data_IF_048068950692
#
_entry.id   IF_048068950692
#
_cell.length_a   1.000
_cell.length_b   1.000
_cell.length_c   1.000
_cell.angle_alpha   90.00
_cell.angle_beta   90.00
_cell.angle_gamma   90.00
#
_symmetry.space_group_name_H-M   'P 1'
#
loop_
_entity.id
_entity.type
_entity.pdbx_description
1 polymer ?
#
# COMPACT_ATOMS: atom_id res chain seq x y z
N UNK A 1 7.85 -15.98 -15.31
CA UNK A 1 8.44 -15.38 -14.06
C UNK A 1 7.56 -15.53 -12.49
N UNK A 2 7.97 -16.46 -11.35
CA UNK A 2 7.09 -15.96 -10.44
C UNK A 2 7.04 -14.52 -10.00
N UNK A 3 6.19 -13.97 -9.73
CA UNK A 3 6.27 -12.75 -8.66
C UNK A 3 6.58 -12.54 -7.54
N UNK A 4 7.24 -11.64 -7.27
CA UNK A 4 7.76 -11.86 -5.63
C UNK A 4 6.69 -11.47 -4.90
N UNK A 5 6.66 -12.39 -3.95
CA UNK A 5 5.65 -12.45 -2.61
C UNK A 5 5.37 -11.67 -2.24
N UNK A 6 4.53 -10.04 -2.05
CA UNK A 6 4.45 -9.28 -1.17
C UNK A 6 3.11 -10.12 -0.30
N UNK A 7 3.01 -9.59 1.04
CA UNK A 7 2.04 -9.58 2.31
C UNK A 7 0.84 -8.63 2.27
N UNK A 8 0.91 -7.56 1.23
CA UNK A 8 -0.18 -6.25 1.25
C UNK A 8 -0.61 -6.45 -0.48
N UNK A 9 -1.76 -6.31 -0.07
CA UNK A 9 -2.69 -6.24 -1.56
C UNK A 9 -3.05 -4.75 -1.76
N UNK A 10 -3.67 -4.76 -2.78
CA UNK A 10 -4.57 -3.42 -3.02
C UNK A 10 -5.68 -3.51 -2.33
N UNK A 11 -6.16 -2.35 -1.92
CA UNK A 11 -7.65 -1.99 -1.11
C UNK A 11 -6.73 -2.38 0.47
N UNK A 12 -5.59 -2.88 0.96
CA UNK A 12 -4.90 -2.67 2.02
C UNK A 12 -4.97 -1.39 2.91
N UNK A 13 -5.52 -0.90 3.64
CA UNK A 13 -4.89 -0.01 4.50
C UNK A 13 -3.36 -0.02 5.31
N UNK A 14 -3.06 0.87 5.33
CA UNK A 14 -1.52 0.77 5.44
C UNK A 14 -0.87 2.48 6.04
N UNK A 15 0.01 2.14 6.84
CA UNK A 15 0.87 2.87 7.51
C UNK A 15 2.05 3.17 7.35
N UNK A 16 3.01 4.34 6.72
CA UNK A 16 4.33 4.84 6.33
C UNK A 16 5.36 4.78 7.89
N UNK A 17 6.07 3.36 7.86
CA UNK A 17 6.81 3.28 9.04
C UNK A 17 7.99 4.66 8.84
N UNK A 18 8.87 4.27 7.82
CA UNK A 18 10.29 5.24 7.81
C UNK A 18 10.02 5.87 6.47
N UNK A 19 11.16 6.92 6.37
CA UNK A 19 11.38 7.80 4.99
C UNK A 19 10.27 8.90 5.38
N UNK A 20 10.54 10.10 4.43
CA UNK A 20 10.15 11.13 4.56
C UNK A 20 8.46 11.17 5.08
N UNK A 21 7.33 10.18 4.48
CA UNK A 21 6.16 10.74 5.10
C UNK A 21 6.10 9.14 6.37
N UNK A 22 6.74 9.60 7.06
CA UNK A 22 6.28 8.81 8.13
C UNK A 22 5.21 9.12 9.45
N UNK A 23 4.72 8.30 9.48
CA UNK A 23 3.10 8.26 10.19
C UNK A 23 2.35 8.60 9.43
N UNK A 24 2.21 8.67 7.88
CA UNK A 24 1.13 8.65 7.14
C UNK A 24 0.47 7.72 7.05
N UNK A 25 -1.09 7.51 6.88
CA UNK A 25 -1.67 6.76 6.38
C UNK A 25 -2.74 6.91 5.59
N UNK A 26 -2.75 5.70 4.57
CA UNK A 26 -3.67 5.75 3.30
C UNK A 26 -4.01 4.00 2.90
N UNK A 27 -5.23 4.28 1.74
CA UNK A 27 -5.63 3.23 1.14
C UNK A 27 -3.98 2.91 -0.08
N UNK A 28 -3.88 1.47 -0.04
CA UNK A 28 -3.14 1.48 -1.07
C UNK A 28 -4.23 1.24 -2.59
N UNK A 29 -3.20 1.58 -3.47
CA UNK A 29 -4.39 1.69 -5.00
C UNK A 29 -3.95 0.75 -5.81
N UNK A 30 -2.52 0.27 -5.94
CA UNK A 30 -1.45 -0.02 -6.72
C UNK A 30 -0.36 -1.61 -5.98
N UNK A 31 -0.14 -2.48 -6.51
CA UNK A 31 1.01 -3.04 -6.11
C UNK A 31 1.84 -3.21 -6.91
N UNK A 32 3.08 -2.65 -7.40
CA UNK A 32 4.28 -3.33 -8.23
C UNK A 32 4.50 -4.30 -7.23
N UNK A 33 4.62 -5.27 -7.88
CA UNK A 33 5.65 -6.48 -7.19
C UNK A 33 6.80 -7.17 -7.62
N UNK A 34 7.17 -6.52 -8.73
CA UNK A 34 8.29 -6.54 -9.45
C UNK A 34 9.41 -5.76 -8.82
N UNK A 35 9.27 -4.35 -8.75
CA UNK A 35 9.82 -3.33 -8.36
C UNK A 35 10.09 -3.29 -6.61
N UNK A 36 8.80 -4.09 -5.88
CA UNK A 36 8.54 -4.04 -4.58
C UNK A 36 8.16 -2.21 -4.05
N UNK A 37 7.42 -1.93 -5.22
CA UNK A 37 6.62 -0.66 -4.93
C UNK A 37 5.48 -0.67 -4.59
N UNK A 38 5.16 0.36 -3.65
CA UNK A 38 3.64 0.34 -4.40
C UNK A 38 2.81 1.99 -3.52
N UNK A 39 1.70 1.92 -4.05
CA UNK A 39 1.30 3.59 -4.37
C UNK A 39 -0.14 3.56 -3.53
N UNK A 40 0.06 4.71 -2.62
CA UNK A 40 -0.77 4.71 -1.58
C UNK A 40 -1.57 6.29 -1.63
N UNK A 41 -2.53 6.24 -1.56
CA UNK A 41 -3.33 7.62 -1.59
C UNK A 41 -3.07 8.40 -0.68
N UNK A 42 -3.25 9.68 -1.90
CA UNK A 42 -2.72 11.02 -0.43
C UNK A 42 -1.52 10.77 0.31
N UNK A 43 -0.22 9.95 -0.24
CA UNK A 43 0.91 10.05 0.17
C UNK A 43 2.17 9.59 -0.64
N UNK A 44 3.54 10.58 -0.51
CA UNK A 44 4.54 11.22 -1.24
C UNK A 44 3.97 11.51 -2.63
N UNK A 45 3.35 12.36 -2.25
CA UNK A 45 2.77 13.33 -3.75
C UNK A 45 3.84 14.51 -3.97
N UNK A 46 4.34 13.89 -5.62
CA UNK A 46 5.04 14.98 -5.89
C UNK A 46 4.83 15.67 -7.19
N UNK A 47 5.65 17.04 -7.52
CA UNK A 47 5.35 17.54 -8.57
C UNK A 47 6.53 17.09 -9.52
N UNK A 48 5.14 16.89 -11.03
CA UNK A 48 5.64 16.53 -12.24
C UNK A 48 5.08 17.13 -13.07
N UNK A 49 6.50 17.52 -13.56
CA UNK A 49 6.46 18.54 -15.00
C UNK A 49 5.51 17.83 -16.44
N UNK A 50 4.65 18.13 -16.93
CA UNK A 50 4.23 17.70 -17.96
C UNK A 50 4.04 18.49 -18.95
N UNK A 51 4.36 17.90 -20.02
CA UNK A 51 4.18 17.85 -21.86
C UNK A 51 2.68 18.59 -22.19
N UNK A 52 2.50 19.78 -23.17
CA UNK A 52 1.33 19.85 -23.73
C UNK A 52 0.82 18.53 -24.32
N UNK A 53 -0.30 18.06 -23.69
CA UNK A 53 -1.06 16.91 -24.24
C UNK A 53 -2.55 17.85 -25.09
N UNK A 54 -3.55 16.94 -25.81
CA UNK A 54 -4.67 17.38 -26.07
C UNK A 54 -5.54 16.87 -24.65
N UNK A 55 -5.29 16.71 -24.34
CA UNK A 55 -6.01 16.29 -22.63
C UNK A 55 -5.75 17.80 -21.82
N UNK A 56 -4.35 18.16 -21.91
CA UNK A 56 -4.01 19.27 -20.81
C UNK A 56 -3.15 20.36 -22.15
N UNK A 57 -3.72 21.20 -23.05
CA UNK A 57 -3.42 22.14 -23.50
C UNK A 57 -2.22 22.86 -23.04
N UNK A 58 -2.49 23.69 -21.63
CA UNK A 58 -1.58 24.21 -21.11
C UNK A 58 -0.22 23.61 -20.11
N UNK A 59 -0.34 22.48 -20.40
CA UNK A 59 0.83 21.61 -19.40
C UNK A 59 1.10 22.18 -18.30
N UNK A 60 2.05 21.90 -17.50
CA UNK A 60 2.19 22.37 -16.62
C UNK A 60 2.81 21.25 -15.99
N UNK A 61 2.99 21.77 -13.79
CA UNK A 61 3.18 20.95 -13.42
C UNK A 61 1.61 20.14 -12.49
N UNK A 62 1.88 18.88 -12.60
CA UNK A 62 0.57 18.29 -12.53
C UNK A 62 1.17 17.45 -10.79
N UNK A 63 0.39 17.53 -9.77
CA UNK A 63 0.39 16.76 -8.51
C UNK A 63 -0.22 15.01 -8.59
N UNK A 64 0.93 14.36 -8.36
CA UNK A 64 0.13 12.61 -8.24
C UNK A 64 1.38 12.30 -7.38
N UNK A 65 0.95 10.78 -6.80
CA UNK A 65 1.28 10.17 -5.91
C UNK A 65 2.18 9.53 -6.61
N UNK A 66 3.95 9.26 -5.59
CA UNK A 66 5.00 8.74 -6.09
C UNK A 66 4.94 7.38 -5.41
N UNK A 67 5.23 6.00 -5.79
CA UNK A 67 5.25 4.78 -5.02
C UNK A 67 6.36 4.63 -4.11
N UNK A 68 6.48 3.95 -3.23
CA UNK A 68 6.98 4.08 -2.12
C UNK A 68 7.19 2.71 -1.84
N UNK A 69 8.44 2.11 -1.21
CA UNK A 69 9.54 1.02 -1.11
C UNK A 69 8.15 -0.18 -0.10
N UNK A 70 7.78 -1.31 -0.21
CA UNK A 70 7.33 -1.89 0.35
C UNK A 70 7.37 -2.65 1.67
N UNK A 71 9.15 -2.45 2.19
CA UNK A 71 9.24 -2.71 3.47
C UNK A 71 9.02 -1.10 4.41
N UNK A 72 8.70 -0.32 3.85
CA UNK A 72 8.82 1.12 4.73
C UNK A 72 7.19 1.56 4.94
N UNK A 73 6.46 0.28 4.81
CA UNK A 73 5.27 0.21 4.76
C UNK A 73 4.12 -1.15 5.67
N UNK A 74 3.33 -0.53 6.44
CA UNK A 74 2.90 -1.87 7.64
C UNK A 74 1.37 -1.71 7.55
N UNK A 75 0.76 -2.62 7.39
CA UNK A 75 -0.59 -3.17 7.45
C UNK A 75 -1.29 -2.27 8.91
N UNK A 76 -2.37 -1.51 8.86
CA UNK A 76 -2.99 -1.15 9.73
C UNK A 76 -4.36 -2.07 10.40
N UNK A 77 -4.52 -2.54 11.02
CA UNK A 77 -5.23 -3.00 11.79
C UNK A 77 -6.72 -2.46 11.46
N UNK A 78 -7.67 -3.41 11.61
CA UNK A 78 -9.14 -2.69 11.05
C UNK A 78 -9.78 -2.63 12.24
N UNK A 79 -9.54 -3.24 13.25
CA UNK A 79 -9.76 -3.01 14.47
C UNK A 79 -9.42 -2.34 15.34
N UNK A 80 -7.96 -2.23 15.74
CA UNK A 80 -7.02 -1.84 16.84
C UNK A 80 -6.18 -0.42 16.12
N UNK A 81 -6.43 0.03 14.84
CA UNK A 81 -6.13 1.29 14.24
C UNK A 81 -4.63 1.43 14.71
N UNK A 82 -3.82 0.48 14.81
CA UNK A 82 -2.34 -0.01 14.95
C UNK A 82 -1.66 -0.41 13.66
N UNK A 83 -0.52 0.25 13.73
CA UNK A 83 0.57 -0.91 12.63
C UNK A 83 0.60 -2.32 13.46
N UNK A 84 0.25 -3.19 12.00
CA UNK A 84 0.37 -4.56 12.44
C UNK A 84 1.71 -5.56 11.84
N UNK A 85 1.49 -6.59 12.32
CA UNK A 85 2.63 -7.91 11.47
C UNK A 85 1.50 -8.58 10.78
N UNK A 86 1.55 -9.28 9.73
CA UNK A 86 0.95 -10.36 8.99
C UNK A 86 0.84 -11.48 9.00
N UNK A 87 0.39 -12.48 9.65
CA UNK A 87 0.22 -13.81 10.10
C UNK A 87 -0.76 -14.63 8.98
N UNK A 88 -0.78 -15.63 8.98
CA UNK A 88 -1.44 -16.54 8.04
C UNK A 88 -2.07 -17.63 8.72
N UNK A 89 -3.43 -18.06 9.13
CA UNK A 89 -4.29 -18.93 9.29
C UNK A 89 -4.51 -19.89 8.31
N UNK A 90 -4.88 -20.90 8.24
CA UNK A 90 -5.53 -21.93 8.13
C UNK A 90 -7.40 -21.97 8.43
N UNK A 91 -8.09 -22.02 7.32
CA UNK A 91 -9.45 -22.06 8.31
C UNK A 91 -9.60 -23.40 8.28
N UNK A 92 -11.15 -23.98 8.60
CA UNK A 92 -11.56 -25.10 8.70
C UNK A 92 -11.87 -25.61 7.13
N UNK A 93 -12.01 -24.96 6.50
CA UNK A 93 -12.61 -24.94 5.11
C UNK A 93 -11.23 -25.00 4.40
N UNK A 94 -9.99 -25.41 4.87
CA UNK A 94 -8.20 -25.55 4.06
C UNK A 94 -8.09 -24.22 3.85
N UNK A 95 -8.84 -22.94 3.79
CA UNK A 95 -8.71 -21.80 3.14
C UNK A 95 -7.21 -20.99 3.72
N UNK A 96 -6.29 -20.25 3.38
CA UNK A 96 -5.11 -19.94 4.00
C UNK A 96 -5.45 -18.46 3.96
N UNK A 97 -5.64 -17.36 5.35
CA UNK A 97 -6.34 -16.31 5.10
C UNK A 97 -4.91 -15.49 6.06
N UNK A 98 -5.22 -14.06 6.11
CA UNK A 98 -4.17 -13.07 6.21
C UNK A 98 -5.10 -13.04 7.71
N UNK A 99 -4.09 -12.61 9.17
CA UNK A 99 -4.46 -12.51 10.17
C UNK A 99 -3.35 -11.41 10.77
N UNK A 100 -4.31 -10.29 11.43
CA UNK A 100 -3.49 -8.88 11.76
C UNK A 100 -2.87 -9.48 13.25
N UNK A 101 -1.51 -9.91 13.59
CA UNK A 101 -1.34 -10.74 14.76
C UNK A 101 -1.64 -9.94 15.97
N UNK A 102 -1.68 -8.57 15.92
CA UNK A 102 -2.35 -7.59 17.42
C UNK A 102 -3.51 -7.90 17.67
N UNK A 103 -4.76 -7.50 16.86
CA UNK A 103 -6.14 -8.25 17.46
C UNK A 103 -6.62 -9.36 16.91
N UNK A 104 -5.52 -10.31 16.25
CA UNK A 104 -6.29 -11.70 15.69
C UNK A 104 -7.50 -11.72 14.72
N UNK A 105 -7.65 -10.21 14.04
CA UNK A 105 -8.53 -10.02 13.21
C UNK A 105 -8.12 -10.83 11.92
N UNK A 106 -9.14 -11.36 11.29
CA UNK A 106 -9.18 -11.45 9.81
C UNK A 106 -9.10 -10.32 8.78
N UNK A 107 -8.19 -10.62 7.98
CA UNK A 107 -8.05 -9.28 6.93
C UNK A 107 -8.53 -9.62 5.14
N UNK A 108 -8.31 -10.92 5.13
CA UNK A 108 -9.39 -11.08 4.03
C UNK A 108 -10.44 -11.71 4.24
N UNK A 109 -11.71 -11.60 3.36
CA UNK A 109 -12.67 -11.91 3.30
C UNK A 109 -12.48 -12.93 1.54
#
# INVERSE_FOLDING_TARGET
MSQAKSRIKKGDNVRVIAGKHKGSEGEVMAVDRERQRVLIKNVNIIKKAQKPTQENPRGGFVEQEATIHLSNVQLLDPKAGVPTRISYRRLDDGRKVRVAVKSGSQLDE
#
